data_IF_617085482724
#
_entry.id   IF_617085482724
#
_cell.length_a   1.000
_cell.length_b   1.000
_cell.length_c   1.000
_cell.angle_alpha   90.00
_cell.angle_beta   90.00
_cell.angle_gamma   90.00
#
_symmetry.space_group_name_H-M   'P 1'
#
loop_
_entity.id
_entity.type
_entity.pdbx_description
1 polymer ?
#
# COMPACT_ATOMS: atom_id res chain seq x y z
N UNK A 1 -5.57 -28.95 10.24
CA UNK A 1 -6.21 -28.51 9.27
C UNK A 1 -7.56 -28.32 9.86
N UNK A 2 -7.78 -28.40 11.43
CA UNK A 2 -8.95 -28.05 12.42
C UNK A 2 -9.64 -27.19 12.10
N UNK A 3 -8.51 -26.08 12.11
CA UNK A 3 -8.92 -24.35 12.01
C UNK A 3 -10.22 -24.00 11.09
N UNK A 4 -9.43 -24.49 9.77
CA UNK A 4 -10.06 -23.57 8.59
C UNK A 4 -11.66 -23.90 9.02
N UNK A 5 -12.41 -25.07 8.95
CA UNK A 5 -13.98 -25.21 8.91
C UNK A 5 -14.39 -24.31 9.93
N UNK A 6 -13.48 -24.36 11.27
CA UNK A 6 -14.25 -23.73 12.11
C UNK A 6 -14.15 -22.05 12.21
N UNK A 7 -13.08 -21.46 11.85
CA UNK A 7 -13.19 -19.71 10.95
C UNK A 7 -14.27 -20.17 10.47
N UNK A 8 -14.99 -20.62 8.78
CA UNK A 8 -15.48 -20.63 8.16
C UNK A 8 -16.71 -20.67 8.83
N UNK A 9 -17.46 -21.89 9.66
CA UNK A 9 -18.59 -21.69 10.43
C UNK A 9 -18.73 -20.63 10.76
N UNK A 10 -17.59 -20.19 11.53
CA UNK A 10 -18.33 -19.08 12.71
C UNK A 10 -18.38 -17.96 11.90
N UNK A 11 -18.11 -17.67 10.97
CA UNK A 11 -17.89 -16.67 9.95
C UNK A 11 -19.20 -16.53 9.12
N UNK A 12 -19.87 -18.03 8.62
CA UNK A 12 -20.90 -18.14 7.68
C UNK A 12 -22.14 -17.99 8.60
N UNK A 13 -22.43 -18.30 10.34
CA UNK A 13 -22.94 -18.26 11.08
C UNK A 13 -23.21 -16.79 11.89
N UNK A 14 -22.32 -15.98 12.51
CA UNK A 14 -21.98 -14.45 12.40
C UNK A 14 -22.64 -13.92 11.31
N UNK A 15 -22.75 -13.82 10.10
CA UNK A 15 -23.67 -13.37 8.80
C UNK A 15 -24.66 -13.54 8.30
N UNK A 16 -24.74 -15.06 8.33
CA UNK A 16 -25.83 -15.75 7.78
C UNK A 16 -26.79 -16.31 8.59
N UNK A 17 -25.98 -16.63 9.87
CA UNK A 17 -26.85 -17.94 10.96
C UNK A 17 -27.90 -17.20 11.62
N UNK A 18 -28.76 -15.72 11.70
CA UNK A 18 -29.46 -14.98 12.55
C UNK A 18 -30.38 -14.47 11.15
N UNK A 19 -31.49 -15.26 10.96
CA UNK A 19 -32.79 -15.07 10.24
C UNK A 19 -32.84 -13.52 9.05
N UNK A 20 -32.65 -13.70 8.33
CA UNK A 20 -32.32 -12.50 6.89
C UNK A 20 -33.44 -12.94 6.53
N UNK A 21 -34.93 -11.99 6.42
CA UNK A 21 -36.03 -12.50 5.60
C UNK A 21 -35.90 -13.18 4.61
N UNK A 22 -37.12 -14.35 4.19
CA UNK A 22 -36.67 -15.75 3.05
C UNK A 22 -36.55 -14.70 1.88
N UNK A 23 -36.90 -13.38 1.98
CA UNK A 23 -36.97 -12.77 0.36
C UNK A 23 -36.00 -11.58 0.28
N UNK A 24 -35.20 -11.79 1.00
CA UNK A 24 -33.42 -10.99 1.37
C UNK A 24 -32.24 -11.91 0.81
N UNK A 25 -32.79 -13.18 1.19
CA UNK A 25 -31.82 -14.55 1.21
C UNK A 25 -31.12 -14.56 -0.92
N UNK A 26 -31.35 -14.05 -1.33
CA UNK A 26 -30.81 -14.91 -2.72
C UNK A 26 -29.87 -14.10 -3.48
N UNK A 27 -28.98 -13.54 -2.82
CA UNK A 27 -27.48 -13.08 -3.53
C UNK A 27 -26.54 -12.41 -2.92
N UNK A 28 -26.36 -12.42 -1.57
CA UNK A 28 -25.56 -11.70 -1.16
C UNK A 28 -24.57 -12.80 -0.93
N UNK A 29 -22.60 -12.41 -1.43
CA UNK A 29 -21.82 -13.28 -1.44
C UNK A 29 -20.47 -12.60 0.02
N UNK A 30 -20.01 -13.39 0.73
CA UNK A 30 -18.91 -12.74 0.80
C UNK A 30 -17.46 -13.25 -0.06
N UNK A 31 -16.50 -13.07 -0.15
CA UNK A 31 -15.42 -13.22 -0.51
C UNK A 31 -14.58 -13.31 0.08
N UNK A 32 -14.11 -14.69 0.57
CA UNK A 32 -13.09 -14.96 1.80
C UNK A 32 -11.78 -15.84 1.18
N UNK A 33 -10.26 -15.08 1.40
CA UNK A 33 -9.38 -15.49 1.58
C UNK A 33 -8.07 -15.21 2.60
N UNK A 34 -7.25 -15.99 2.77
CA UNK A 34 -6.15 -15.76 2.94
C UNK A 34 -4.54 -15.36 2.30
N UNK A 35 -3.68 -14.24 3.00
CA UNK A 35 -2.52 -14.13 2.19
C UNK A 35 -1.36 -15.24 2.92
N UNK A 36 -1.99 -15.87 3.36
CA UNK A 36 -1.21 -16.92 3.74
C UNK A 36 -0.58 -17.94 3.31
N UNK A 37 -1.70 -18.04 2.26
CA UNK A 37 -1.63 -18.97 0.63
C UNK A 37 -0.25 -18.57 0.13
N UNK A 38 -0.14 -17.15 -0.30
CA UNK A 38 1.27 -16.24 -1.06
C UNK A 38 2.63 -16.53 -0.05
N UNK A 39 2.65 -16.15 1.54
CA UNK A 39 3.29 -15.57 1.69
C UNK A 39 4.05 -16.78 2.92
N UNK A 40 3.46 -18.17 3.23
CA UNK A 40 3.38 -18.33 4.54
C UNK A 40 2.40 -17.92 5.81
N UNK A 41 2.94 -18.35 6.80
CA UNK A 41 2.30 -18.04 8.14
C UNK A 41 3.57 -17.14 8.93
N UNK A 42 3.68 -15.99 8.59
CA UNK A 42 4.68 -15.61 9.22
C UNK A 42 4.36 -14.55 10.71
N UNK A 43 3.88 -15.52 11.23
CA UNK A 43 3.73 -15.53 12.94
C UNK A 43 3.20 -14.44 13.39
N UNK A 44 4.51 -13.92 14.25
CA UNK A 44 3.81 -12.69 14.76
C UNK A 44 3.44 -11.10 14.03
N UNK A 45 3.85 -11.25 12.60
CA UNK A 45 3.73 -10.18 11.52
C UNK A 45 2.59 -10.89 10.72
N UNK A 46 1.62 -11.91 10.90
CA UNK A 46 0.70 -12.62 10.45
C UNK A 46 -0.90 -11.30 10.35
N UNK A 47 -1.08 -11.08 11.62
CA UNK A 47 -1.92 -10.20 11.74
C UNK A 47 -1.75 -8.69 10.51
N UNK A 48 -0.56 -8.00 10.45
CA UNK A 48 -0.02 -7.25 9.74
C UNK A 48 0.24 -7.12 8.32
N UNK A 49 0.04 -8.97 8.01
CA UNK A 49 0.17 -9.06 6.44
C UNK A 49 -1.04 -9.03 5.86
N UNK A 50 -2.07 -9.27 6.73
CA UNK A 50 -3.36 -9.51 6.53
C UNK A 50 -4.12 -7.73 6.67
N UNK A 51 -3.64 -7.10 7.33
CA UNK A 51 -4.35 -5.23 6.75
C UNK A 51 -3.27 -5.02 5.31
N UNK A 52 -2.45 -5.14 5.66
CA UNK A 52 -1.84 -4.60 4.04
C UNK A 52 -2.05 -5.10 3.02
N UNK A 53 -2.44 -6.37 2.85
CA UNK A 53 -3.67 -7.08 1.77
C UNK A 53 -4.74 -6.46 2.00
N UNK A 54 -5.49 -6.25 2.94
CA UNK A 54 -7.03 -5.81 3.14
C UNK A 54 -7.31 -4.27 2.55
N UNK A 55 -6.20 -3.51 3.12
CA UNK A 55 -5.67 -2.13 2.73
C UNK A 55 -5.21 -1.94 1.24
N UNK A 56 -4.67 -2.93 0.41
CA UNK A 56 -4.43 -2.90 -1.04
C UNK A 56 -5.28 -3.11 -1.66
N UNK A 57 -6.03 -4.32 -1.23
CA UNK A 57 -6.91 -4.83 -1.74
C UNK A 57 -8.83 -3.95 -1.90
N UNK A 58 -8.91 -2.80 -0.75
CA UNK A 58 -9.67 -2.11 -0.44
C UNK A 58 -9.62 -0.77 -1.50
N UNK A 59 -7.93 -0.60 -1.58
CA UNK A 59 -7.54 0.78 -2.47
C UNK A 59 -7.49 0.62 -3.90
N UNK A 60 -7.08 -0.56 -4.29
CA UNK A 60 -7.17 -1.03 -5.53
C UNK A 60 -8.57 -1.44 -6.34
N UNK A 61 -9.17 -1.31 -5.07
CA UNK A 61 -10.76 -2.30 -5.78
C UNK A 61 -10.61 -3.90 -6.46
N UNK A 62 -9.60 -4.50 -6.07
CA UNK A 62 -9.51 -5.52 -6.29
C UNK A 62 -9.78 -6.80 -5.12
N UNK A 63 -10.11 -7.93 -5.65
CA UNK A 63 -9.63 -8.86 -4.47
C UNK A 63 -8.70 -10.06 -5.23
N UNK A 64 -7.37 -10.33 -4.22
CA UNK A 64 -6.39 -11.55 -4.07
C UNK A 64 -6.86 -12.46 -4.59
N UNK A 65 -6.14 -13.36 -5.42
CA UNK A 65 -6.79 -14.90 -5.39
C UNK A 65 -6.33 -15.26 -4.15
N UNK A 66 -6.43 -16.73 -3.76
CA UNK A 66 -5.93 -17.92 -2.73
C UNK A 66 -5.08 -18.85 -3.90
N UNK A 67 -4.05 -18.22 -3.80
CA UNK A 67 -3.17 -19.43 -4.59
C UNK A 67 -2.65 -20.61 -3.87
N UNK A 68 -2.51 -21.76 -5.09
CA UNK A 68 -2.57 -22.96 -4.81
C UNK A 68 -3.67 -23.69 -3.50
N UNK A 69 -5.07 -23.45 -4.15
CA UNK A 69 -6.48 -24.02 -3.99
C UNK A 69 -6.46 -24.82 -5.18
N UNK A 70 -6.31 -26.05 -4.79
CA UNK A 70 -6.83 -26.83 -5.88
C UNK A 70 -8.07 -27.28 -5.51
N UNK A 71 -8.15 -27.58 -4.37
CA UNK A 71 -9.82 -28.57 -3.56
C UNK A 71 -9.80 -28.01 -2.68
N UNK A 72 -11.13 -27.21 -2.50
CA UNK A 72 -11.84 -26.89 -1.17
C UNK A 72 -12.08 -27.98 -0.72
N UNK A 73 -11.58 -27.68 1.16
CA UNK A 73 -11.61 -28.66 2.20
C UNK A 73 -13.30 -29.24 1.93
N UNK A 74 -13.33 -30.73 2.08
CA UNK A 74 -15.31 -30.89 2.40
C UNK A 74 -16.24 -29.92 3.26
N UNK A 75 -15.55 -29.94 4.18
CA UNK A 75 -16.80 -29.43 5.71
C UNK A 75 -16.58 -28.14 5.59
N UNK A 76 -15.88 -27.11 4.07
CA UNK A 76 -16.43 -25.91 4.07
C UNK A 76 -17.40 -25.96 2.57
N UNK A 77 -17.43 -26.88 2.52
CA UNK A 77 -18.08 -26.88 0.69
C UNK A 77 -19.49 -26.68 0.73
N UNK A 78 -20.10 -27.14 2.02
CA UNK A 78 -21.35 -26.51 2.28
C UNK A 78 -21.75 -24.95 2.26
N UNK A 79 -21.01 -24.67 2.67
CA UNK A 79 -20.44 -22.85 3.03
C UNK A 79 -20.33 -21.84 2.00
N UNK A 80 -19.64 -22.62 0.43
CA UNK A 80 -19.55 -21.89 -0.71
C UNK A 80 -20.97 -21.14 -1.55
N UNK A 81 -21.64 -21.56 -0.95
CA UNK A 81 -22.84 -20.87 -1.55
C UNK A 81 -22.63 -19.41 -1.07
N UNK A 82 -22.21 -18.98 0.03
CA UNK A 82 -22.15 -17.51 0.43
C UNK A 82 -20.72 -17.14 0.61
N UNK A 83 -19.61 -18.40 1.16
CA UNK A 83 -18.41 -17.75 1.19
C UNK A 83 -17.81 -18.39 -0.12
N UNK A 84 -17.52 -17.49 -1.30
CA UNK A 84 -16.83 -17.10 -2.17
C UNK A 84 -15.28 -17.20 -1.92
N UNK A 85 -14.44 -18.28 -2.31
CA UNK A 85 -12.87 -18.24 -2.39
C UNK A 85 -12.20 -18.35 -3.34
N UNK A 86 -12.27 -16.93 -4.03
CA UNK A 86 -11.44 -16.55 -4.95
C UNK A 86 -10.02 -17.52 -5.61
N UNK A 87 -9.61 -17.93 -6.43
CA UNK A 87 -8.23 -18.64 -7.40
C UNK A 87 -8.27 -17.43 -8.42
N UNK A 88 -8.65 -16.72 -8.57
CA UNK A 88 -7.89 -16.04 -9.51
C UNK A 88 -8.55 -14.53 -9.67
N UNK A 89 -7.53 -13.22 -9.66
CA UNK A 89 -7.65 -12.00 -9.61
C UNK A 89 -9.42 -11.45 -9.55
N UNK A 90 -9.59 -10.97 -8.70
CA UNK A 90 -11.69 -10.20 -8.89
C UNK A 90 -11.45 -8.82 -9.12
N UNK A 91 -11.99 -8.16 -9.93
CA UNK A 91 -12.75 -6.76 -9.62
C UNK A 91 -13.77 -6.68 -8.28
N UNK A 92 -13.20 -6.01 -7.34
CA UNK A 92 -14.54 -5.63 -6.62
C UNK A 92 -15.89 -5.60 -6.99
N UNK A 93 -17.02 -6.37 -6.60
CA UNK A 93 -18.54 -6.29 -6.80
C UNK A 93 -18.50 -4.61 -6.74
N UNK A 94 -19.57 -4.97 -7.82
CA UNK A 94 -20.66 -3.13 -7.82
C UNK A 94 -21.52 -3.09 -6.36
N UNK A 95 -21.13 -1.81 -5.88
CA UNK A 95 -21.83 -1.59 -4.28
C UNK A 95 -22.59 -0.30 -4.73
N UNK A 96 -23.96 -0.91 -3.67
CA UNK A 96 -24.77 0.62 -4.47
C UNK A 96 -24.62 1.90 -4.01
N UNK A 97 -24.90 3.12 -4.48
CA UNK A 97 -24.12 4.22 -4.20
C UNK A 97 -24.07 4.45 -2.43
N UNK A 98 -22.77 5.33 -2.29
CA UNK A 98 -22.66 5.64 -1.23
C UNK A 98 -22.49 4.69 -0.08
N UNK A 99 -21.93 3.24 -0.82
CA UNK A 99 -21.70 1.98 -0.14
C UNK A 99 -19.87 1.95 -0.24
N UNK A 100 -19.26 1.83 1.06
CA UNK A 100 -17.56 1.79 0.68
C UNK A 100 -17.07 0.33 1.22
N UNK A 101 -16.24 0.17 0.01
CA UNK A 101 -15.69 -1.21 -0.02
C UNK A 101 -15.19 -1.39 1.51
N UNK A 102 -15.40 -2.92 2.28
CA UNK A 102 -15.01 -3.16 3.61
C UNK A 102 -14.23 -4.48 3.54
N UNK A 103 -13.04 -4.76 4.30
CA UNK A 103 -12.36 -6.26 4.30
C UNK A 103 -12.57 -6.27 5.84
N UNK A 104 -12.62 -7.57 6.34
CA UNK A 104 -12.21 -8.12 7.73
C UNK A 104 -11.31 -8.61 7.99
N UNK A 105 -10.58 -8.24 8.64
CA UNK A 105 -8.80 -9.19 8.80
C UNK A 105 -9.10 -9.77 10.39
N UNK A 106 -8.95 -11.42 10.29
CA UNK A 106 -9.02 -11.94 11.16
C UNK A 106 -7.59 -12.33 11.86
N UNK A 107 -7.09 -12.33 12.39
CA UNK A 107 -5.96 -13.17 13.25
C UNK A 107 -6.02 -13.86 14.81
N UNK A 108 -5.80 -15.01 14.80
CA UNK A 108 -6.18 -16.09 16.06
C UNK A 108 -4.09 -16.95 16.32
N UNK A 109 -4.43 -16.03 17.52
CA UNK A 109 -2.93 -16.96 18.10
C UNK A 109 -2.86 -18.04 18.85
N UNK A 110 -2.47 -18.61 19.13
CA UNK A 110 -1.95 -20.49 19.08
C UNK A 110 -2.21 -20.40 20.17
N UNK A 111 -1.95 -19.01 21.72
CA UNK A 111 -2.47 -19.27 22.83
C UNK A 111 -3.63 -18.84 22.94
N UNK A 112 -4.85 -18.90 22.29
CA UNK A 112 -6.10 -18.24 22.18
C UNK A 112 -6.76 -16.87 22.36
N UNK A 113 -5.50 -16.34 22.58
CA UNK A 113 -5.24 -14.66 22.45
C UNK A 113 -6.11 -14.40 20.42
N UNK A 114 -7.40 -13.87 20.14
CA UNK A 114 -7.66 -13.40 19.01
C UNK A 114 -7.87 -11.99 19.06
N UNK A 115 -7.75 -11.18 17.41
CA UNK A 115 -7.79 -10.31 16.88
C UNK A 115 -8.87 -9.96 15.57
N UNK A 116 -9.53 -8.93 15.65
CA UNK A 116 -10.22 -8.34 14.28
C UNK A 116 -9.90 -7.34 14.31
N UNK A 117 -10.31 -6.62 13.02
CA UNK A 117 -10.57 -5.59 12.64
C UNK A 117 -11.13 -4.85 11.00
N UNK A 118 -11.82 -4.09 10.86
CA UNK A 118 -12.83 -3.89 9.50
C UNK A 118 -11.73 -2.90 9.13
N UNK A 119 -11.57 -2.65 7.74
CA UNK A 119 -11.08 -1.72 7.21
C UNK A 119 -11.97 -1.43 6.02
N UNK A 120 -12.23 -0.14 5.71
CA UNK A 120 -12.87 0.48 4.89
C UNK A 120 -12.03 1.35 3.76
N UNK A 121 -12.72 1.78 2.69
CA UNK A 121 -12.44 2.61 1.91
C UNK A 121 -12.58 4.01 2.24
N UNK A 122 -11.41 4.88 1.89
CA UNK A 122 -11.53 6.11 2.23
C UNK A 122 -11.81 7.05 0.71
N UNK A 123 -13.06 7.27 0.66
CA UNK A 123 -13.19 8.08 -0.45
C UNK A 123 -12.93 9.40 0.11
N UNK A 124 -12.06 10.68 -0.37
CA UNK A 124 -11.59 11.75 -0.12
C UNK A 124 -12.81 12.59 -0.68
N UNK A 125 -13.55 13.49 0.33
CA UNK A 125 -14.81 14.68 -0.46
C UNK A 125 -13.56 15.23 -1.52
N UNK A 126 -14.10 15.46 -2.83
CA UNK A 126 -13.62 15.87 -3.74
C UNK A 126 -12.45 17.05 -4.08
N UNK A 127 -11.38 16.54 -3.83
CA UNK A 127 -10.32 17.69 -3.33
C UNK A 127 -10.62 18.70 -4.57
N UNK A 128 -11.41 19.76 -4.51
CA UNK A 128 -11.21 20.96 -5.41
C UNK A 128 -9.38 20.71 -5.45
N UNK A 129 -9.62 20.63 -7.04
CA UNK A 129 -8.12 20.41 -7.34
C UNK A 129 -8.42 22.16 -7.96
N UNK A 130 -7.87 22.67 -7.14
CA UNK A 130 -7.01 24.24 -7.15
C UNK A 130 -5.86 23.76 -8.20
N UNK A 131 -5.83 23.66 -9.24
CA UNK A 131 -5.06 23.59 -10.25
C UNK A 131 -4.77 25.45 -10.13
N UNK A 132 -3.30 25.63 -8.74
CA UNK A 132 -2.59 26.58 -8.51
C UNK A 132 -2.41 27.48 -10.44
N UNK A 133 -3.28 28.55 -10.20
CA UNK A 133 -3.08 29.15 -11.39
C UNK A 133 -1.98 30.33 -11.56
N UNK A 134 -1.57 29.69 -10.29
CA UNK A 134 0.23 30.68 -9.73
C UNK A 134 1.22 29.67 -9.51
N UNK A 135 0.66 28.60 -9.87
CA UNK A 135 1.77 27.54 -8.96
C UNK A 135 3.45 27.81 -10.26
N UNK A 136 4.48 27.89 -9.49
CA UNK A 136 5.86 28.27 -10.05
C UNK A 136 5.96 27.29 -11.06
N UNK A 137 6.70 27.96 -11.94
CA UNK A 137 6.86 27.12 -13.55
C UNK A 137 8.10 25.86 -12.99
N UNK A 138 8.91 26.38 -12.41
CA UNK A 138 9.71 25.29 -11.53
C UNK A 138 9.73 24.92 -10.32
N UNK A 139 10.03 23.94 -10.26
CA UNK A 139 9.76 23.64 -8.47
C UNK A 139 10.84 22.86 -8.01
N UNK A 140 11.23 23.32 -7.18
CA UNK A 140 12.27 22.62 -6.34
C UNK A 140 12.26 21.00 -5.73
N UNK A 141 13.49 20.39 -5.74
CA UNK A 141 13.34 19.14 -5.40
C UNK A 141 14.34 18.36 -4.52
N UNK A 142 14.37 18.39 -3.39
CA UNK A 142 15.51 17.99 -2.50
C UNK A 142 15.65 16.38 -1.98
N UNK A 143 16.39 15.96 -2.46
CA UNK A 143 17.16 14.64 -2.03
C UNK A 143 17.94 14.79 -0.95
N UNK A 144 17.56 13.67 0.22
CA UNK A 144 18.87 13.33 1.17
C UNK A 144 19.08 12.07 1.23
N UNK A 145 20.16 11.71 2.17
CA UNK A 145 20.50 10.09 2.46
C UNK A 145 21.83 10.17 3.61
N UNK A 146 21.79 9.43 4.10
CA UNK A 146 22.97 9.25 5.42
C UNK A 146 24.12 9.18 4.73
N UNK A 147 24.60 8.66 3.17
CA UNK A 147 25.16 8.17 2.69
C UNK A 147 25.17 8.78 1.36
N UNK A 148 26.56 8.57 0.60
CA UNK A 148 26.27 8.64 -0.93
C UNK A 148 25.88 7.68 -2.01
N UNK A 149 25.94 6.13 -1.50
CA UNK A 149 25.69 5.44 -1.90
C UNK A 149 23.55 5.22 -1.80
N UNK A 150 23.16 5.77 -0.27
CA UNK A 150 21.90 5.94 -0.29
C UNK A 150 21.56 6.80 -1.09
N UNK A 151 21.94 7.91 -1.05
CA UNK A 151 21.40 9.05 -2.11
C UNK A 151 21.07 8.58 -3.75
N UNK A 152 22.36 8.03 -4.21
CA UNK A 152 21.94 7.22 -5.29
C UNK A 152 20.81 6.11 -5.42
N UNK A 153 20.65 5.39 -4.60
CA UNK A 153 19.59 4.51 -4.49
C UNK A 153 18.04 5.29 -4.41
N UNK A 154 18.16 6.14 -3.41
CA UNK A 154 17.02 7.02 -3.57
C UNK A 154 16.69 7.82 -4.97
N UNK A 155 17.82 8.55 -5.50
CA UNK A 155 17.75 8.87 -6.97
C UNK A 155 16.79 7.97 -8.25
N UNK A 156 17.70 6.45 -7.92
CA UNK A 156 16.71 5.64 -9.07
C UNK A 156 15.02 4.93 -8.40
N UNK A 157 15.30 4.93 -7.03
CA UNK A 157 13.38 4.89 -7.07
C UNK A 157 13.13 6.11 -7.19
N UNK A 158 13.08 7.41 -7.16
CA UNK A 158 12.76 8.48 -7.65
C UNK A 158 12.53 8.34 -9.17
N UNK A 159 13.65 7.69 -9.86
CA UNK A 159 13.37 7.41 -11.24
C UNK A 159 12.78 6.74 -12.00
N UNK A 160 12.91 5.19 -11.04
CA UNK A 160 11.57 4.55 -11.37
C UNK A 160 10.22 5.06 -10.97
N UNK A 161 10.33 5.48 -10.10
CA UNK A 161 8.49 6.27 -9.49
C UNK A 161 8.35 6.77 -10.72
N UNK A 162 8.81 7.47 -11.24
CA UNK A 162 8.26 8.88 -11.92
C UNK A 162 8.29 8.27 -13.48
N UNK A 163 8.55 7.16 -13.84
CA UNK A 163 8.39 6.07 -14.76
C UNK A 163 6.76 5.34 -15.03
N UNK A 164 6.75 4.78 -13.82
CA UNK A 164 5.32 4.09 -13.62
C UNK A 164 4.34 5.55 -13.30
N UNK A 165 4.83 6.27 -13.20
CA UNK A 165 3.60 7.64 -12.51
C UNK A 165 3.45 9.09 -13.34
N UNK A 166 3.40 8.93 -14.63
CA UNK A 166 3.35 9.77 -15.01
C UNK A 166 2.56 11.20 -15.10
N UNK A 167 1.34 10.66 -13.71
CA UNK A 167 0.60 12.02 -13.66
C UNK A 167 0.54 12.28 -12.07
N UNK A 168 1.83 12.28 -11.60
CA UNK A 168 2.21 12.85 -10.29
C UNK A 168 2.11 14.44 -10.64
N UNK A 169 1.42 14.77 -9.32
CA UNK A 169 1.65 16.20 -8.61
C UNK A 169 2.89 16.65 -8.23
N UNK A 170 3.58 16.99 -9.36
CA UNK A 170 4.76 17.73 -8.91
C UNK A 170 4.36 18.65 -7.53
N UNK A 171 3.45 19.64 -7.31
CA UNK A 171 3.52 20.46 -6.25
C UNK A 171 3.35 19.59 -4.96
N UNK A 172 2.60 18.49 -4.79
CA UNK A 172 2.63 17.97 -3.98
C UNK A 172 3.95 16.88 -3.66
N UNK A 173 4.52 16.58 -4.54
CA UNK A 173 6.16 15.90 -5.07
C UNK A 173 6.63 16.15 -3.86
N UNK A 174 7.37 17.73 -4.47
CA UNK A 174 7.98 19.10 -3.95
C UNK A 174 7.76 19.59 -2.72
N UNK A 175 6.54 19.62 -2.39
CA UNK A 175 6.30 19.30 -1.09
C UNK A 175 6.76 18.52 -0.10
N UNK A 176 5.94 17.44 -0.51
CA UNK A 176 6.03 15.97 0.29
C UNK A 176 7.88 16.02 0.82
N UNK A 177 8.70 16.01 -0.63
CA UNK A 177 10.55 15.56 -0.51
C UNK A 177 10.86 17.11 0.76
N UNK A 178 10.37 18.15 0.49
CA UNK A 178 11.08 18.95 1.42
C UNK A 178 10.66 19.05 2.90
N UNK A 179 9.12 18.88 3.38
CA UNK A 179 8.57 19.19 4.74
C UNK A 179 8.42 17.19 5.74
N UNK A 180 8.17 16.39 4.82
CA UNK A 180 7.84 14.92 4.55
C UNK A 180 8.87 13.54 4.63
N UNK A 181 10.26 14.55 4.71
CA UNK A 181 11.46 14.31 4.19
C UNK A 181 12.22 14.01 5.58
N UNK A 182 12.79 13.48 5.98
CA UNK A 182 14.34 13.52 7.30
C UNK A 182 15.30 14.07 6.27
N UNK A 183 16.10 14.65 6.72
CA UNK A 183 16.95 15.96 5.99
C UNK A 183 18.42 15.23 6.51
N UNK A 184 19.19 14.75 5.96
CA UNK A 184 20.56 14.05 5.99
C UNK A 184 21.06 15.15 5.54
N UNK A 185 23.25 14.97 5.81
CA UNK A 185 24.23 14.99 5.28
C UNK A 185 24.48 15.03 3.82
N UNK A 186 24.38 14.02 2.96
CA UNK A 186 24.31 14.10 1.60
C UNK A 186 23.10 13.85 1.00
N UNK A 187 22.85 15.72 -0.07
CA UNK A 187 21.92 15.84 -0.42
C UNK A 187 21.47 16.57 -1.34
N UNK A 188 20.70 16.71 -2.44
CA UNK A 188 21.11 17.51 -3.58
C UNK A 188 19.65 18.19 -3.80
N UNK A 189 19.49 19.35 -4.56
CA UNK A 189 18.65 20.10 -5.26
C UNK A 189 18.05 20.05 -6.60
N UNK A 190 17.51 19.90 -7.01
CA UNK A 190 17.01 19.58 -8.46
C UNK A 190 15.87 20.63 -8.82
N UNK A 191 15.65 21.59 -9.82
CA UNK A 191 14.78 22.80 -10.19
C UNK A 191 14.47 21.72 -11.60
N UNK A 192 13.05 21.49 -11.46
CA UNK A 192 12.37 20.94 -12.52
C UNK A 192 10.96 21.73 -12.85
N UNK A 193 10.65 22.04 -14.26
CA UNK A 193 9.55 21.89 -14.76
C UNK A 193 8.32 21.09 -14.78
N UNK A 194 8.85 20.02 -15.04
CA UNK A 194 7.98 19.01 -15.56
C UNK A 194 8.16 17.69 -15.02
N UNK A 195 7.20 16.48 -15.21
CA UNK A 195 7.68 15.10 -14.47
C UNK A 195 9.41 14.72 -15.79
N UNK A 196 9.10 15.01 -16.74
CA UNK A 196 10.47 14.74 -18.02
C UNK A 196 11.77 15.03 -17.63
N UNK A 197 11.55 16.69 -17.44
CA UNK A 197 12.47 17.66 -17.13
C UNK A 197 13.14 17.16 -15.20
N UNK A 198 12.30 16.70 -14.73
CA UNK A 198 12.52 16.19 -13.51
C UNK A 198 13.49 14.57 -13.19
N UNK A 199 12.98 14.26 -14.46
CA UNK A 199 13.44 12.68 -14.59
C UNK A 199 14.59 13.04 -15.73
N UNK A 200 14.71 13.90 -16.34
CA UNK A 200 16.04 14.03 -16.95
C UNK A 200 17.47 14.55 -16.11
N UNK A 201 16.93 15.48 -15.14
CA UNK A 201 17.27 15.65 -14.08
C UNK A 201 18.41 14.58 -13.65
N UNK A 202 17.44 13.67 -12.66
CA UNK A 202 18.04 12.83 -11.92
C UNK A 202 18.90 11.67 -12.55
N UNK A 203 18.91 11.91 -13.72
CA UNK A 203 19.44 11.00 -14.83
C UNK A 203 20.44 11.48 -15.14
N UNK A 204 20.49 12.97 -15.48
CA UNK A 204 22.20 13.42 -15.58
C UNK A 204 22.75 13.52 -14.11
N UNK A 205 22.35 13.76 -12.46
CA UNK A 205 22.83 13.33 -12.10
C UNK A 205 23.37 11.80 -11.80
N UNK A 206 22.17 10.94 -11.51
CA UNK A 206 23.30 9.75 -11.64
C UNK A 206 24.42 9.24 -12.18
N UNK A 207 24.32 9.41 -13.53
CA UNK A 207 25.42 9.72 -14.65
C UNK A 207 26.63 10.59 -13.87
N UNK A 208 26.64 11.65 -13.58
CA UNK A 208 27.57 12.30 -13.52
C UNK A 208 28.36 11.12 -12.15
N UNK A 209 27.38 11.19 -11.23
CA UNK A 209 27.70 10.15 -9.90
C UNK A 209 28.60 8.66 -10.67
N UNK A 210 28.57 7.97 -11.67
CA UNK A 210 28.92 6.62 -12.15
C UNK A 210 30.35 6.96 -12.39
N UNK A 211 30.60 8.43 -12.98
CA UNK A 211 31.76 9.01 -13.96
C UNK A 211 32.71 9.18 -13.13
N UNK A 212 32.36 9.28 -11.75
CA UNK A 212 33.52 10.33 -10.49
C UNK A 212 33.36 11.71 -10.80
N UNK A 213 32.61 12.37 -11.96
CA UNK A 213 33.00 13.46 -11.69
C UNK A 213 32.42 14.49 -10.23
N UNK A 214 33.05 14.76 -9.98
CA UNK A 214 32.36 16.10 -8.55
C UNK A 214 30.86 16.54 -9.16
N UNK A 215 30.20 16.16 -8.03
CA UNK A 215 28.51 16.42 -8.75
C UNK A 215 28.78 18.16 -8.09
N UNK A 216 28.33 18.97 -8.65
CA UNK A 216 28.86 20.64 -8.11
C UNK A 216 27.52 20.59 -6.74
N UNK A 217 26.46 19.62 -6.99
CA UNK A 217 25.53 19.84 -5.89
C UNK A 217 25.36 19.30 -4.46
N UNK A 218 26.43 18.33 -4.33
CA UNK A 218 26.63 18.07 -2.77
C UNK A 218 26.89 19.16 -1.74
N UNK A 219 26.04 19.60 -1.02
CA UNK A 219 26.17 19.56 0.04
C UNK A 219 26.35 19.44 1.20
N UNK A 220 27.56 18.39 1.38
CA UNK A 220 28.27 17.54 2.45
C UNK A 220 28.17 18.60 3.67
N UNK A 221 27.54 19.55 4.43
CA UNK A 221 27.82 19.51 5.59
C UNK A 221 27.68 18.70 6.51
N UNK A 222 29.10 18.54 6.72
CA UNK A 222 29.15 17.48 8.70
C UNK A 222 27.95 18.01 9.50
N UNK A 223 26.86 17.54 10.20
CA UNK A 223 26.31 18.03 10.91
C UNK A 223 27.35 17.85 12.06
N UNK A 224 27.43 18.92 13.15
CA UNK A 224 28.29 19.09 14.11
C UNK A 224 27.03 18.62 15.53
N UNK A 225 25.40 18.54 15.05
CA UNK A 225 24.66 18.54 15.96
C UNK A 225 24.73 16.76 16.30
N UNK A 226 24.15 16.73 18.16
CA UNK A 226 24.51 15.75 18.11
C UNK A 226 23.41 14.98 17.86
N UNK A 227 23.71 13.09 17.13
CA UNK A 227 22.35 12.20 16.98
C UNK A 227 21.73 11.89 18.17
N UNK A 228 20.34 12.50 17.31
CA UNK A 228 19.58 12.45 18.44
C UNK A 228 19.16 10.75 17.75
N UNK A 229 19.37 9.91 18.78
CA UNK A 229 18.42 8.37 18.88
C UNK A 229 17.58 8.60 19.29
N UNK A 230 16.63 8.67 17.72
CA UNK A 230 15.15 8.64 18.21
C UNK A 230 15.11 6.85 18.50
N UNK A 231 15.23 6.51 19.60
CA UNK A 231 14.83 5.05 20.09
C UNK A 231 13.93 4.09 19.55
N UNK A 232 13.71 2.65 19.48
CA UNK A 232 12.89 2.35 18.78
C UNK A 232 11.16 1.99 19.57
#
# INVERSE_FOLDING_TARGET
>A
QAGDPQEATAIYEALFGTSMSPDKLSEERLYVGSIRTIIGHTEGVAGLAGVIKASLSVQKGIIPPNMFLDRINPAIKPLTSRLCIPTEPMPWPNLAPGVPRRVSVNSFGFGGSNAHAIIENYTPDTKLVLRHTLSPRILPFTFSASTEQALTDVLERYDTFLQHNLDVDLVSLAESLLKRRSTFSHRIALTAASNEDLQSMIRVELEGRRSAAASPAIVSRSSDAPKRVLGV
#
